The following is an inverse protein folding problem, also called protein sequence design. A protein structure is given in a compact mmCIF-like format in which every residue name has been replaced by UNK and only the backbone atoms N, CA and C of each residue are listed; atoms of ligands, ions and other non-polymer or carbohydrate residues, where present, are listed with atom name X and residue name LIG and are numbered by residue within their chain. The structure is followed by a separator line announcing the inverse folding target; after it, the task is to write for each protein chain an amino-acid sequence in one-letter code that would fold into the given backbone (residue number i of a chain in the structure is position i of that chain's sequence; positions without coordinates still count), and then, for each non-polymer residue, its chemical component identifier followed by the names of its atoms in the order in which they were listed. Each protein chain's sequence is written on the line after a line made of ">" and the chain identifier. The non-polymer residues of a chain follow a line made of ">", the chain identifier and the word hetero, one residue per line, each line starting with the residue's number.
data_IF_341654559425
#
_entry.id   IF_341654559425
#
_cell.length_a   1.000
_cell.length_b   1.000
_cell.length_c   1.000
_cell.angle_alpha   90.00
_cell.angle_beta   90.00
_cell.angle_gamma   90.00
#
_symmetry.space_group_name_H-M   'P 1'
#
loop_
_entity.id
_entity.type
_entity.pdbx_description
1 polymer ?
#
# COMPACT_ATOMS: atom_id res chain seq x y z
N UNK A 1 -12.83 -43.13 5.48
CA UNK A 1 -13.07 -42.03 4.70
C UNK A 1 -12.13 -41.59 3.60
N UNK A 2 -11.92 -41.57 2.21
CA UNK A 2 -10.60 -41.92 1.53
C UNK A 2 -11.26 -41.26 -0.15
N UNK A 3 -9.86 -41.13 -0.78
CA UNK A 3 -9.92 -40.86 -2.38
C UNK A 3 -9.97 -42.10 -3.02
N UNK A 4 -10.45 -42.06 -3.94
CA UNK A 4 -10.10 -43.51 -4.90
C UNK A 4 -10.83 -43.20 -6.09
N UNK A 5 -9.91 -43.97 -7.10
CA UNK A 5 -9.79 -43.42 -8.71
C UNK A 5 -9.82 -44.88 -9.06
N UNK A 6 -10.88 -45.23 -9.78
CA UNK A 6 -11.76 -46.55 -10.50
C UNK A 6 -11.06 -46.51 -11.60
N UNK A 7 -10.39 -47.26 -12.56
CA UNK A 7 -9.87 -47.64 -13.63
C UNK A 7 -10.21 -46.35 -14.35
N UNK A 8 -9.33 -45.24 -14.21
CA UNK A 8 -9.20 -43.97 -15.26
C UNK A 8 -8.59 -44.05 -16.26
N UNK A 9 -8.97 -43.87 -17.28
CA UNK A 9 -9.03 -43.56 -18.32
C UNK A 9 -9.10 -41.82 -19.12
N UNK A 10 -8.10 -41.09 -20.00
CA UNK A 10 -8.19 -39.88 -20.07
C UNK A 10 -7.18 -39.60 -21.03
N UNK A 11 -8.00 -39.10 -22.39
CA UNK A 11 -7.75 -39.00 -23.88
C UNK A 11 -7.95 -37.70 -23.77
N UNK A 12 -6.99 -37.03 -24.48
CA UNK A 12 -7.39 -35.32 -25.20
C UNK A 12 -6.85 -35.64 -26.20
N UNK A 13 -7.83 -35.31 -27.65
CA UNK A 13 -7.41 -35.07 -29.04
C UNK A 13 -7.25 -37.05 -28.59
N UNK A 14 -5.68 -36.90 -29.63
CA UNK A 14 -5.16 -38.83 -29.67
C UNK A 14 -4.17 -38.92 -28.95
N UNK A 15 -3.76 -38.18 -27.77
CA UNK A 15 -3.00 -38.36 -26.55
C UNK A 15 -3.42 -38.87 -25.29
N UNK A 16 -2.83 -39.87 -25.15
CA UNK A 16 -3.55 -41.08 -23.77
C UNK A 16 -2.72 -40.23 -22.95
N UNK A 17 -3.14 -39.72 -21.81
CA UNK A 17 -2.83 -39.39 -20.67
C UNK A 17 -2.77 -39.82 -19.61
N UNK A 18 -3.70 -40.51 -19.22
CA UNK A 18 -4.23 -41.85 -18.64
C UNK A 18 -4.54 -42.84 -18.97
N UNK A 19 -4.20 -44.25 -18.80
CA UNK A 19 -4.56 -45.37 -20.04
C UNK A 19 -4.95 -46.09 -18.83
N UNK A 20 -5.16 -46.47 -17.00
CA UNK A 20 -5.56 -46.85 -16.15
C UNK A 20 -4.44 -46.19 -15.01
N UNK A 21 -5.49 -45.46 -14.29
CA UNK A 21 -4.97 -44.98 -13.04
C UNK A 21 -6.15 -45.41 -11.69
N UNK A 22 -5.67 -46.53 -11.25
CA UNK A 22 -6.56 -46.89 -10.26
C UNK A 22 -5.78 -46.51 -8.75
N UNK A 23 -6.27 -46.40 -8.00
CA UNK A 23 -5.67 -46.47 -6.67
C UNK A 23 -6.51 -45.13 -5.29
N UNK A 24 -6.54 -45.83 -3.84
CA UNK A 24 -6.93 -45.81 -2.95
C UNK A 24 -6.80 -45.27 -1.71
N UNK A 25 -6.43 -43.90 -1.39
CA UNK A 25 -6.08 -43.74 -0.23
C UNK A 25 -6.99 -43.02 0.88
N UNK A 26 -6.28 -43.97 2.18
CA UNK A 26 -7.73 -43.70 3.32
C UNK A 26 -7.33 -42.15 4.14
N UNK A 27 -7.74 -42.01 5.13
CA UNK A 27 -8.03 -40.45 6.14
C UNK A 27 -6.68 -40.44 6.60
N UNK A 28 -6.36 -39.48 6.48
CA UNK A 28 -4.51 -39.14 6.99
C UNK A 28 -3.70 -39.96 6.96
N UNK A 29 -3.65 -40.52 5.38
CA UNK A 29 -2.57 -41.71 4.62
C UNK A 29 -2.17 -40.20 3.32
N UNK A 30 -0.54 -40.16 3.74
CA UNK A 30 -0.14 -39.80 2.36
C UNK A 30 0.40 -40.56 1.30
N UNK A 31 0.00 -40.02 0.18
CA UNK A 31 0.36 -40.40 -1.32
C UNK A 31 1.67 -39.41 -1.92
N UNK A 32 2.61 -39.86 -2.42
CA UNK A 32 3.81 -39.18 -3.52
C UNK A 32 3.27 -39.80 -4.66
N UNK A 33 2.97 -39.09 -5.61
CA UNK A 33 2.41 -39.47 -7.11
C UNK A 33 3.69 -38.64 -8.02
N UNK A 34 4.59 -39.31 -8.61
CA UNK A 34 5.53 -38.98 -9.23
C UNK A 34 4.80 -38.56 -11.03
N UNK A 35 5.02 -37.72 -11.82
CA UNK A 35 4.66 -37.81 -13.04
C UNK A 35 5.79 -37.27 -14.15
N UNK A 36 5.92 -38.01 -15.27
CA UNK A 36 6.80 -37.89 -15.93
C UNK A 36 6.77 -37.04 -16.99
N UNK A 37 5.50 -36.47 -17.48
CA UNK A 37 4.79 -35.34 -17.86
C UNK A 37 4.06 -34.37 -16.99
N UNK A 38 4.59 -32.83 -17.14
CA UNK A 38 3.95 -31.69 -16.49
C UNK A 38 2.26 -31.72 -16.75
N UNK A 39 2.10 -31.97 -18.32
CA UNK A 39 0.31 -32.16 -18.59
C UNK A 39 -0.26 -33.13 -18.00
N UNK A 40 0.18 -34.58 -17.43
CA UNK A 40 -0.54 -35.67 -16.46
C UNK A 40 -0.63 -34.68 -15.31
N UNK A 41 0.35 -34.22 -14.66
CA UNK A 41 0.15 -33.74 -13.24
C UNK A 41 -1.14 -32.76 -13.34
N UNK A 42 -0.85 -31.46 -14.46
CA UNK A 42 -1.80 -30.84 -14.40
C UNK A 42 -3.13 -31.36 -14.67
N UNK A 43 -3.53 -32.56 -15.37
CA UNK A 43 -4.90 -33.01 -15.46
C UNK A 43 -4.97 -33.51 -13.84
N UNK A 44 -4.25 -34.67 -13.58
CA UNK A 44 -4.37 -35.31 -12.61
C UNK A 44 -4.88 -34.17 -11.57
N UNK A 45 -4.09 -33.03 -10.98
CA UNK A 45 -4.76 -32.10 -10.11
C UNK A 45 -5.74 -31.02 -10.08
N UNK A 46 -6.25 -31.28 -11.43
CA UNK A 46 -7.93 -31.03 -12.81
C UNK A 46 -8.87 -32.02 -11.74
N UNK A 47 -8.45 -33.46 -11.87
CA UNK A 47 -9.35 -34.44 -11.79
C UNK A 47 -9.37 -34.09 -10.17
N UNK A 48 -8.53 -34.08 -9.19
CA UNK A 48 -8.97 -34.15 -7.78
C UNK A 48 -9.66 -32.94 -7.14
N UNK A 49 -9.28 -32.04 -7.76
CA UNK A 49 -10.37 -30.06 -7.73
C UNK A 49 -11.53 -30.31 -8.18
N UNK A 50 -12.06 -31.72 -9.51
CA UNK A 50 -13.41 -32.10 -9.87
C UNK A 50 -13.19 -30.79 -10.69
N UNK A 51 -12.62 -29.74 -11.66
CA UNK A 51 -12.71 -29.16 -12.84
C UNK A 51 -13.03 -29.81 -14.18
N UNK A 52 -12.55 -30.79 -13.82
CA UNK A 52 -12.48 -32.05 -15.19
C UNK A 52 -13.30 -33.27 -14.96
N UNK A 53 -14.20 -33.68 -15.91
CA UNK A 53 -14.68 -35.10 -15.88
C UNK A 53 -13.60 -35.91 -16.54
N UNK A 54 -13.44 -37.24 -15.82
CA UNK A 54 -12.94 -38.07 -16.83
C UNK A 54 -13.83 -38.81 -18.12
N UNK A 55 -13.14 -39.46 -18.73
CA UNK A 55 -13.55 -40.30 -20.32
C UNK A 55 -14.29 -41.40 -19.83
N UNK A 56 -13.74 -42.05 -19.16
CA UNK A 56 -13.80 -43.67 -17.98
C UNK A 56 -13.21 -43.49 -16.76
N UNK A 57 -13.99 -44.04 -16.49
CA UNK A 57 -13.79 -44.26 -14.54
C UNK A 57 -14.64 -43.54 -13.74
N UNK A 58 -14.23 -43.67 -12.44
CA UNK A 58 -15.00 -42.38 -11.14
C UNK A 58 -14.26 -42.34 -10.25
N UNK A 59 -14.28 -41.26 -10.07
CA UNK A 59 -13.72 -40.63 -8.72
C UNK A 59 -14.50 -40.28 -7.47
N UNK A 60 -14.46 -41.42 -6.26
CA UNK A 60 -15.08 -40.92 -5.02
C UNK A 60 -13.92 -40.77 -3.97
N UNK A 61 -14.94 -39.43 -3.82
CA UNK A 61 -14.75 -38.91 -2.02
C UNK A 61 -14.95 -38.79 -1.12
N UNK A 62 -14.90 -40.04 -0.05
CA UNK A 62 -15.50 -39.94 0.81
C UNK A 62 -16.84 -41.19 0.32
N UNK A 63 -16.72 -41.54 -0.44
CA UNK A 63 -17.91 -42.76 -1.03
C UNK A 63 -19.08 -41.77 -2.05
N UNK A 64 -18.85 -40.65 -2.07
CA UNK A 64 -19.34 -39.77 -3.07
C UNK A 64 -18.86 -39.38 -4.40
N UNK A 65 -19.41 -39.02 -5.76
CA UNK A 65 -18.29 -39.29 -6.74
C UNK A 65 -18.29 -37.75 -6.90
N UNK A 66 -16.94 -37.48 -6.62
CA UNK A 66 -16.26 -36.02 -7.02
C UNK A 66 -17.15 -34.94 -7.84
N UNK A 67 -17.65 -35.41 -9.34
CA UNK A 67 -18.23 -34.59 -10.35
C UNK A 67 -19.63 -34.49 -9.82
N UNK A 68 -20.12 -34.92 -8.59
CA UNK A 68 -21.20 -34.48 -7.99
C UNK A 68 -21.43 -33.72 -7.42
N UNK A 69 -20.28 -33.58 -6.20
CA UNK A 69 -19.98 -32.69 -5.41
C UNK A 69 -19.76 -31.15 -5.46
N UNK A 70 -20.28 -30.28 -4.79
CA UNK A 70 -20.27 -28.90 -5.14
C UNK A 70 -18.86 -28.43 -4.31
N UNK A 71 -18.51 -27.50 -4.87
CA UNK A 71 -16.77 -26.86 -4.84
C UNK A 71 -16.80 -27.02 -3.23
N UNK A 72 -17.68 -26.17 -2.67
CA UNK A 72 -17.99 -26.30 -0.81
C UNK A 72 -17.65 -27.43 -0.16
N UNK A 73 -18.21 -28.71 -0.56
CA UNK A 73 -18.19 -29.88 -0.23
C UNK A 73 -17.36 -30.77 -0.24
N UNK A 74 -16.43 -30.66 -1.13
CA UNK A 74 -14.85 -31.39 -1.50
C UNK A 74 -14.50 -31.07 -0.65
N UNK A 75 -14.01 -29.65 -0.05
CA UNK A 75 -12.99 -29.63 1.23
C UNK A 75 -11.49 -29.96 0.55
N UNK A 76 -11.06 -29.95 -0.88
CA UNK A 76 -9.86 -29.90 -0.99
C UNK A 76 -9.55 -28.40 -1.39
N UNK A 77 -7.61 -28.35 -0.41
CA UNK A 77 -7.45 -27.36 -0.45
C UNK A 77 -5.82 -27.85 -1.67
N UNK A 78 -5.44 -26.91 -2.62
CA UNK A 78 -3.72 -27.23 -3.24
C UNK A 78 -3.27 -25.80 -3.38
N UNK A 79 -2.25 -26.18 -2.64
CA UNK A 79 -0.98 -25.64 -2.04
C UNK A 79 -0.17 -25.40 -3.69
N UNK A 80 -0.30 -24.40 -4.49
CA UNK A 80 0.44 -24.61 -5.77
C UNK A 80 1.74 -24.24 -5.39
N UNK A 81 2.62 -24.73 -6.12
CA UNK A 81 4.63 -24.03 -6.10
C UNK A 81 3.81 -22.74 -6.55
N UNK A 82 4.75 -22.23 -4.99
CA UNK A 82 4.79 -20.82 -5.01
C UNK A 82 5.06 -20.22 -6.54
N UNK A 83 4.45 -19.41 -6.50
CA UNK A 83 4.41 -18.20 -8.23
C UNK A 83 5.98 -17.70 -7.92
N UNK A 84 6.93 -18.46 -8.66
CA UNK A 84 8.33 -17.85 -8.51
C UNK A 84 8.33 -17.00 -9.44
N UNK A 85 7.59 -15.23 -9.61
CA UNK A 85 7.49 -14.36 -10.31
C UNK A 85 8.75 -13.82 -10.45
N UNK A 86 9.88 -13.96 -9.40
CA UNK A 86 11.37 -13.89 -8.91
C UNK A 86 12.47 -14.91 -9.01
N UNK A 87 11.72 -16.05 -9.34
CA UNK A 87 12.70 -17.33 -8.09
C UNK A 87 13.86 -17.39 -9.35
N UNK A 88 13.96 -17.01 -10.41
CA UNK A 88 15.13 -16.87 -11.41
C UNK A 88 16.28 -16.02 -11.04
N UNK A 89 15.63 -15.20 -10.37
CA UNK A 89 16.68 -13.94 -10.00
C UNK A 89 17.29 -14.42 -8.73
N UNK A 90 18.61 -14.04 -8.78
CA UNK A 90 19.57 -14.22 -7.21
C UNK A 90 19.28 -13.65 -6.35
N UNK A 91 19.39 -14.49 -4.90
CA UNK A 91 18.55 -13.60 -3.86
C UNK A 91 18.57 -12.14 -3.65
N UNK A 92 20.17 -11.41 -4.14
CA UNK A 92 20.44 -10.08 -3.81
C UNK A 92 19.37 -9.25 -4.87
N UNK A 93 19.55 -9.90 -5.70
CA UNK A 93 18.95 -9.05 -6.99
C UNK A 93 17.17 -9.00 -6.63
N UNK A 94 16.50 -10.34 -5.62
CA UNK A 94 15.19 -10.34 -5.35
C UNK A 94 15.23 -9.20 -4.50
N UNK A 95 16.28 -9.30 -3.50
CA UNK A 95 16.22 -8.39 -2.24
C UNK A 95 15.99 -6.44 -2.43
N UNK A 96 16.78 -6.58 -3.35
CA UNK A 96 17.04 -5.40 -3.64
C UNK A 96 15.85 -4.70 -4.94
N UNK A 97 15.61 -5.61 -5.93
CA UNK A 97 13.89 -5.27 -6.20
C UNK A 97 13.04 -5.09 -5.41
N UNK A 98 12.85 -6.13 -4.14
CA UNK A 98 11.64 -5.85 -2.98
C UNK A 98 12.03 -4.20 -2.62
N UNK A 99 13.09 -3.80 -2.13
CA UNK A 99 12.99 -2.86 -1.45
C UNK A 99 12.70 -1.24 -2.03
N UNK A 100 12.96 -1.63 -3.70
CA UNK A 100 12.87 -0.49 -4.14
C UNK A 100 11.64 -0.37 -4.84
N UNK A 101 10.67 -1.57 -4.51
CA UNK A 101 9.11 -1.38 -4.65
C UNK A 101 8.56 -0.79 -3.35
N UNK A 102 9.22 -0.70 -1.91
CA UNK A 102 8.68 -0.54 -1.18
C UNK A 102 8.05 0.78 -1.48
N UNK A 103 6.53 1.40 -0.80
CA UNK A 103 5.96 2.20 -0.97
C UNK A 103 7.17 3.91 -0.35
N UNK A 104 7.84 3.33 0.89
CA UNK A 104 9.04 4.15 1.48
C UNK A 104 10.02 4.47 0.36
N UNK A 105 10.86 3.79 -0.35
CA UNK A 105 11.69 3.89 -1.12
C UNK A 105 10.94 4.86 -2.50
N UNK A 106 9.75 4.86 -2.67
CA UNK A 106 9.23 5.46 -3.74
C UNK A 106 8.64 6.57 -3.27
N UNK A 107 8.57 6.81 -2.27
CA UNK A 107 8.50 7.57 -1.48
C UNK A 107 9.60 8.79 -1.56
N UNK A 108 10.37 8.45 -1.00
CA UNK A 108 11.77 9.19 -0.98
C UNK A 108 12.51 9.40 -2.29
N UNK A 109 12.41 8.54 -3.30
CA UNK A 109 12.51 8.85 -4.56
C UNK A 109 12.05 9.81 -5.28
N UNK A 110 11.03 9.89 -5.10
CA UNK A 110 10.15 10.87 -5.54
C UNK A 110 10.12 12.38 -5.23
N UNK A 111 10.28 12.31 -3.78
CA UNK A 111 10.84 13.68 -3.00
C UNK A 111 12.57 13.77 -3.84
N UNK A 112 13.51 13.45 -3.68
CA UNK A 112 14.23 13.37 -4.25
C UNK A 112 14.34 13.69 -5.76
N UNK A 113 13.51 13.12 -6.75
CA UNK A 113 13.41 13.55 -8.28
C UNK A 113 12.66 14.91 -8.21
N UNK A 114 11.45 15.43 -7.47
CA UNK A 114 10.96 16.70 -7.56
C UNK A 114 12.07 17.72 -7.08
N UNK A 115 12.73 17.57 -6.00
CA UNK A 115 14.06 18.44 -5.52
C UNK A 115 14.73 18.88 -6.59
N UNK A 116 14.94 17.57 -7.59
CA UNK A 116 16.08 18.06 -8.42
C UNK A 116 15.52 18.51 -9.55
N UNK A 117 14.26 18.20 -10.29
CA UNK A 117 13.54 18.74 -11.15
C UNK A 117 13.66 20.03 -10.96
N UNK A 118 12.82 20.87 -9.77
CA UNK A 118 12.65 21.83 -9.44
C UNK A 118 13.75 22.88 -9.22
N UNK A 119 14.92 22.30 -8.64
CA UNK A 119 16.53 23.13 -8.36
C UNK A 119 16.57 23.19 -9.77
N UNK A 120 16.55 22.13 -11.00
CA UNK A 120 17.14 23.12 -12.17
C UNK A 120 16.15 23.83 -12.62
N UNK A 121 14.76 24.07 -12.43
CA UNK A 121 13.91 24.78 -13.12
C UNK A 121 14.52 26.12 -12.31
N UNK A 122 14.66 26.20 -11.36
CA UNK A 122 14.92 27.35 -10.61
C UNK A 122 16.13 28.01 -11.29
N UNK A 123 17.39 27.23 -11.25
CA UNK A 123 18.63 27.62 -11.92
C UNK A 123 18.30 28.27 -13.25
N UNK A 124 17.54 27.73 -14.23
CA UNK A 124 16.89 27.82 -15.36
C UNK A 124 15.94 29.50 -15.62
N UNK A 125 15.30 29.92 -14.36
CA UNK A 125 14.23 30.88 -14.09
C UNK A 125 15.58 32.08 -13.67
N UNK A 126 16.98 31.58 -12.83
CA UNK A 126 17.09 32.52 -12.34
C UNK A 126 17.87 33.21 -13.14
N UNK A 127 18.29 32.68 -14.36
CA UNK A 127 19.63 33.53 -15.65
C UNK A 127 20.79 34.43 -14.52
N UNK A 128 21.14 35.41 -15.30
CA UNK A 128 22.42 36.03 -15.36
C UNK A 128 21.68 37.50 -13.98
N UNK A 129 20.49 37.59 -13.86
CA UNK A 129 19.84 38.52 -13.25
C UNK A 129 19.76 38.14 -11.65
N UNK A 130 20.96 39.25 -10.84
CA UNK A 130 21.01 39.13 -9.43
C UNK A 130 19.80 39.32 -8.94
N UNK A 131 18.29 39.99 -8.96
CA UNK A 131 17.45 40.27 -8.23
C UNK A 131 16.39 38.99 -8.77
N UNK A 132 16.46 38.50 -9.54
CA UNK A 132 15.69 37.20 -9.84
C UNK A 132 15.79 36.40 -8.71
N UNK A 133 17.48 36.22 -8.39
CA UNK A 133 18.32 34.88 -8.04
C UNK A 133 17.77 35.54 -6.43
N UNK A 134 17.65 36.54 -5.94
CA UNK A 134 17.48 36.86 -4.58
C UNK A 134 16.24 36.64 -4.45
N UNK A 135 15.40 37.08 -5.09
CA UNK A 135 13.78 37.24 -5.33
C UNK A 135 13.34 34.89 -4.61
N UNK A 136 13.83 34.82 -5.62
CA UNK A 136 13.71 33.13 -5.74
C UNK A 136 14.05 32.60 -4.22
N UNK A 137 15.87 32.90 -3.53
CA UNK A 137 16.60 32.19 -2.83
C UNK A 137 15.58 32.57 -1.30
N UNK A 138 15.18 34.06 -1.29
CA UNK A 138 13.98 34.68 -0.18
C UNK A 138 13.00 33.92 -0.24
N UNK A 139 12.43 33.77 -1.28
CA UNK A 139 11.06 32.87 -0.96
C UNK A 139 11.19 31.60 -0.59
N UNK A 140 11.98 30.71 -1.40
CA UNK A 140 12.37 29.42 -1.03
C UNK A 140 12.73 29.14 0.51
N UNK A 141 13.36 29.98 1.24
CA UNK A 141 14.10 30.29 2.39
C UNK A 141 12.25 30.77 3.42
N UNK A 142 12.17 31.36 3.05
CA UNK A 142 10.46 31.40 3.90
C UNK A 142 9.63 30.78 3.60
N UNK A 143 9.41 29.86 2.53
CA UNK A 143 8.34 28.47 2.36
C UNK A 143 9.20 27.61 3.14
N UNK A 144 10.55 27.16 2.58
CA UNK A 144 11.52 25.86 3.85
C UNK A 144 10.86 26.09 5.61
N UNK A 145 11.22 27.16 5.61
CA UNK A 145 11.65 27.13 7.27
C UNK A 145 9.76 27.09 7.54
N UNK A 146 8.97 27.89 6.97
CA UNK A 146 7.31 28.02 7.34
C UNK A 146 6.95 26.56 7.09
N UNK A 147 7.08 25.70 6.76
CA UNK A 147 6.76 24.42 5.91
C UNK A 147 7.31 23.18 7.15
N UNK A 148 8.80 23.59 7.69
CA UNK A 148 9.48 22.94 8.48
C UNK A 148 8.89 22.99 9.89
N UNK A 149 9.03 24.40 10.02
CA UNK A 149 8.34 24.30 11.68
C UNK A 149 6.95 24.49 11.73
N UNK A 150 6.36 24.46 10.36
CA UNK A 150 5.06 23.50 11.26
C UNK A 150 4.57 22.37 11.31
N UNK A 151 5.75 21.78 10.57
CA UNK A 151 5.77 20.14 10.61
C UNK A 151 5.89 19.79 12.38
N UNK A 152 7.06 20.15 12.55
CA UNK A 152 7.48 19.78 13.92
C UNK A 152 6.92 20.23 14.95
N UNK A 153 6.54 21.42 14.87
CA UNK A 153 5.41 21.45 15.51
C UNK A 153 3.83 20.88 16.30
N UNK A 154 3.26 20.53 14.69
CA UNK A 154 2.31 19.27 14.69
C UNK A 154 3.09 18.02 14.96
N UNK A 155 4.10 17.50 14.82
CA UNK A 155 4.47 16.01 15.16
C UNK A 155 4.40 16.07 16.87
N UNK A 156 5.25 17.21 17.73
CA UNK A 156 5.35 17.21 18.88
C UNK A 156 4.17 17.34 19.63
N UNK A 157 3.12 18.05 18.63
CA UNK A 157 1.57 17.99 19.67
C UNK A 157 1.08 16.60 19.53
N UNK A 158 1.60 16.40 18.48
CA UNK A 158 1.02 14.25 18.29
C UNK A 158 1.92 13.80 19.09
N UNK A 159 2.48 13.99 19.20
CA UNK A 159 3.33 13.14 20.73
C UNK A 159 3.47 13.03 22.14
N UNK A 160 2.66 14.47 22.49
CA UNK A 160 2.28 14.65 23.29
C UNK A 160 0.88 14.32 23.84
N UNK A 161 0.25 14.52 22.35
CA UNK A 161 -1.25 14.00 22.58
C UNK A 161 -1.17 12.48 22.66
N UNK A 162 -0.61 11.60 21.85
CA UNK A 162 -0.18 10.18 22.07
C UNK A 162 0.31 9.62 23.40
N UNK A 163 0.83 10.63 24.24
CA UNK A 163 1.48 10.42 25.83
C UNK A 163 0.12 10.05 26.52
N UNK A 164 -0.18 11.44 26.36
CA UNK A 164 -1.41 11.89 27.36
C UNK A 164 -2.99 10.98 27.26
N UNK A 165 -3.28 10.10 26.18
CA UNK A 165 -4.19 9.32 25.87
C UNK A 165 -3.84 8.20 26.00
N UNK A 166 -2.52 7.50 25.79
CA UNK A 166 -2.62 6.08 26.16
C UNK A 166 -2.57 6.41 27.87
N UNK A 167 -2.04 6.98 28.52
CA UNK A 167 -1.99 6.99 30.00
C UNK A 167 -3.66 7.28 30.35
N UNK A 168 -4.74 8.09 30.10
CA UNK A 168 -5.76 8.43 30.27
C UNK A 168 -6.42 6.70 30.16
N UNK A 169 -6.64 6.15 28.77
CA UNK A 169 -7.07 5.10 28.40
C UNK A 169 -6.81 3.54 29.60
N UNK A 170 -5.22 3.76 29.66
CA UNK A 170 -4.89 2.55 30.48
C UNK A 170 -5.59 2.64 31.90
N UNK A 171 -5.73 3.88 32.16
CA UNK A 171 -6.62 4.34 33.63
C UNK A 171 -7.60 3.96 33.71
N UNK A 172 -8.28 4.33 32.55
CA UNK A 172 -10.14 3.65 32.18
C UNK A 172 -10.01 2.16 32.11
N UNK A 173 -9.44 1.30 31.35
CA UNK A 173 -9.50 0.31 31.05
C UNK A 173 -9.91 -0.74 32.23
N UNK A 174 -8.59 -0.21 33.25
CA UNK A 174 -7.66 -0.72 34.77
C UNK A 174 -9.32 -0.76 35.24
N UNK A 175 -10.20 0.58 35.48
CA UNK A 175 -11.57 0.77 36.36
C UNK A 175 -12.11 0.39 35.74
N UNK A 176 -12.75 -0.59 34.40
CA UNK A 176 -13.25 -1.05 33.92
C UNK A 176 -13.20 -2.89 33.75
N UNK A 177 -11.97 -3.25 33.79
CA UNK A 177 -11.22 -4.64 34.15
C UNK A 177 -10.93 -4.92 35.12
N UNK A 178 -11.61 -4.55 36.67
CA UNK A 178 -10.44 -4.63 37.99
C UNK A 178 -10.33 -5.94 38.29
N UNK A 179 -10.83 -6.95 37.89
CA UNK A 179 -10.41 -8.34 38.52
C UNK A 179 -9.41 -9.02 37.24
N UNK A 180 -9.28 -8.65 35.76
CA UNK A 180 -8.50 -9.15 34.78
C UNK A 180 -7.79 -8.42 34.50
N UNK A 181 -6.77 -7.66 35.22
CA UNK A 181 -5.68 -6.33 35.05
C UNK A 181 -4.99 -7.52 33.91
N UNK A 182 -4.35 -8.27 34.39
CA UNK A 182 -3.63 -9.57 33.34
C UNK A 182 -3.70 -10.35 32.32
N UNK A 183 -5.08 -10.45 31.83
CA UNK A 183 -5.55 -11.58 31.13
C UNK A 183 -5.50 -10.71 29.88
N UNK A 184 -5.76 -11.77 28.64
CA UNK A 184 -5.55 -11.81 27.61
C UNK A 184 -6.92 -10.48 26.89
N UNK A 185 -7.93 -10.43 27.84
CA UNK A 185 -8.98 -9.42 27.10
C UNK A 185 -8.46 -8.36 27.64
N UNK A 186 -8.16 -7.71 28.52
CA UNK A 186 -7.27 -6.51 28.74
C UNK A 186 -6.56 -6.01 27.70
N UNK A 187 -5.45 -6.77 27.22
CA UNK A 187 -4.63 -6.19 26.44
C UNK A 187 -5.15 -6.94 25.25
N UNK A 188 -5.95 -7.77 24.79
CA UNK A 188 -6.97 -6.74 23.59
C UNK A 188 -7.40 -6.11 23.87
N UNK A 189 -8.18 -5.51 24.57
CA UNK A 189 -9.02 -4.19 24.72
C UNK A 189 -8.07 -2.75 24.97
N UNK A 190 -7.09 -2.93 25.17
CA UNK A 190 -5.67 -2.19 25.32
C UNK A 190 -5.18 -1.68 23.92
N UNK A 191 -4.95 -3.08 23.18
CA UNK A 191 -4.24 -2.76 22.12
C UNK A 191 -5.27 -2.52 20.65
N UNK A 192 -6.71 -2.93 21.29
CA UNK A 192 -7.59 -2.16 20.07
C UNK A 192 -7.53 -0.56 20.25
N UNK A 193 -7.99 -0.20 21.93
CA UNK A 193 -8.20 1.49 21.65
C UNK A 193 -6.74 1.99 21.49
N UNK A 194 -5.50 2.00 21.68
CA UNK A 194 -4.65 2.28 21.61
C UNK A 194 -4.28 2.52 19.32
N UNK A 195 -4.29 1.17 18.94
CA UNK A 195 -4.70 1.42 17.47
C UNK A 195 -5.77 2.34 17.11
N UNK A 196 -6.88 2.43 17.46
CA UNK A 196 -7.95 3.04 17.09
C UNK A 196 -7.61 4.76 17.02
N UNK A 197 -6.88 4.89 18.67
CA UNK A 197 -5.91 6.42 18.81
C UNK A 197 -4.51 6.38 17.83
N UNK A 198 -4.33 5.34 17.90
CA UNK A 198 -3.26 5.99 16.32
C UNK A 198 -3.71 5.93 14.96
N UNK A 199 -4.65 5.89 14.79
CA UNK A 199 -5.55 6.01 13.49
C UNK A 199 -5.72 7.56 13.37
N UNK A 200 -6.53 7.62 14.52
CA UNK A 200 -7.09 8.91 14.60
C UNK A 200 -6.49 10.00 14.98
N UNK A 201 -5.00 9.73 15.03
CA UNK A 201 -3.96 10.78 14.76
C UNK A 201 -3.04 11.08 13.59
N UNK A 202 -2.80 10.05 12.77
CA UNK A 202 -2.81 9.75 11.81
C UNK A 202 -3.96 10.34 10.81
N UNK A 203 -4.93 10.89 11.00
CA UNK A 203 -6.21 10.66 10.17
C UNK A 203 -5.97 12.57 10.63
N UNK A 204 -5.34 12.76 11.85
CA UNK A 204 -5.36 14.26 12.06
C UNK A 204 -4.13 14.95 11.59
N UNK A 205 -2.94 14.32 10.77
CA UNK A 205 -2.00 14.50 10.75
C UNK A 205 -1.78 14.90 8.87
N UNK A 206 -3.06 13.97 8.14
CA UNK A 206 -4.03 13.84 7.06
C UNK A 206 -4.33 15.15 6.71
N UNK A 207 -5.19 15.34 7.59
CA UNK A 207 -5.84 17.00 7.67
C UNK A 207 -5.06 18.05 7.66
N UNK A 208 -3.91 18.25 8.39
CA UNK A 208 -3.05 19.15 8.60
C UNK A 208 -1.92 19.20 7.37
N UNK A 209 -2.10 17.95 7.07
CA UNK A 209 -1.06 18.29 5.68
C UNK A 209 -1.62 18.74 4.52
N UNK A 210 -3.08 18.33 4.34
CA UNK A 210 -4.04 19.22 3.32
C UNK A 210 -4.17 20.64 3.52
N UNK A 211 -4.50 20.92 4.70
CA UNK A 211 -4.84 22.18 5.13
C UNK A 211 -3.10 22.95 4.64
N UNK A 212 -2.11 22.61 4.98
CA UNK A 212 -0.70 23.04 4.93
C UNK A 212 -0.68 23.51 3.34
N UNK A 213 -0.95 22.26 2.39
CA UNK A 213 -0.91 22.23 1.13
C UNK A 213 -1.92 23.30 0.73
N UNK A 214 -3.27 23.27 1.03
CA UNK A 214 -4.18 24.97 0.59
C UNK A 214 -4.01 25.98 1.38
N UNK A 215 -3.44 26.47 1.91
CA UNK A 215 -1.96 27.37 2.60
C UNK A 215 -1.17 28.42 1.36
N UNK A 216 -0.37 26.70 0.47
CA UNK A 216 0.74 27.59 0.12
C UNK A 216 0.30 27.38 -1.14
N UNK A 217 -1.32 26.92 -1.47
CA UNK A 217 -1.56 27.03 -2.71
C UNK A 217 -2.26 28.52 -3.16
N UNK A 218 -2.59 28.44 -1.99
CA UNK A 218 -3.63 30.33 -1.71
C UNK A 218 -2.50 31.20 -1.81
N UNK A 219 -0.82 30.97 -1.62
CA UNK A 219 0.18 31.89 -1.64
C UNK A 219 0.52 32.04 -3.42
N UNK A 220 0.44 30.67 -3.59
CA UNK A 220 0.51 30.86 -5.12
C UNK A 220 -0.14 31.93 -6.13
N UNK A 221 -1.73 31.69 -5.86
CA UNK A 221 -2.71 32.44 -6.44
C UNK A 221 -2.74 34.20 -5.86
N UNK A 222 -1.68 34.56 -4.81
CA UNK A 222 -1.33 35.95 -4.58
C UNK A 222 -0.57 36.88 -6.05
N UNK A 223 -0.85 36.33 -6.95
CA UNK A 223 -0.46 37.19 -8.15
C UNK A 223 -1.51 38.26 -8.46
N UNK A 224 -2.67 38.32 -7.96
CA UNK A 224 -3.41 39.12 -7.92
C UNK A 224 -3.78 40.67 -7.02
N UNK A 225 -2.63 40.43 -6.01
CA UNK A 225 -2.87 41.25 -4.60
C UNK A 225 -1.75 42.69 -4.80
N UNK A 226 -0.87 42.00 -6.45
CA UNK A 226 0.03 43.70 -6.37
C UNK A 226 -1.07 44.39 -7.68
N UNK A 227 -1.29 45.69 -6.56
CA UNK A 227 -1.49 46.62 -7.24
C UNK A 227 -1.13 47.01 -8.90
N UNK A 228 0.16 46.84 -9.29
CA UNK A 228 1.09 47.25 -9.73
C UNK A 228 0.65 46.09 -11.35
N UNK A 229 0.51 45.24 -11.16
CA UNK A 229 -0.02 43.76 -12.14
C UNK A 229 -1.45 44.34 -12.62
N UNK A 230 -2.49 44.68 -11.49
CA UNK A 230 -3.42 45.04 -11.57
C UNK A 230 -3.78 46.31 -12.38
N UNK A 231 -3.33 47.43 -12.34
CA UNK A 231 -3.35 48.53 -12.95
C UNK A 231 -2.30 48.40 -14.41
N UNK A 232 -1.63 47.65 -14.38
CA UNK A 232 -0.39 47.57 -15.74
C UNK A 232 -1.89 46.85 -16.75
N UNK A 233 -2.64 46.00 -16.56
CA UNK A 233 -4.21 45.20 -16.97
C UNK A 233 -5.12 46.06 -17.48
N UNK A 234 -5.50 46.87 -16.40
CA UNK A 234 -6.63 48.13 -16.14
C UNK A 234 -5.77 49.10 -17.49
N UNK A 235 -5.20 49.01 -17.38
CA UNK A 235 -3.91 50.10 -18.50
C UNK A 235 -3.68 49.43 -19.97
N UNK A 236 -3.68 48.52 -19.80
CA UNK A 236 -3.20 47.29 -20.98
C UNK A 236 -2.00 47.71 -21.58
N UNK A 237 -1.41 47.59 -20.44
CA UNK A 237 0.57 47.96 -20.81
C UNK A 237 1.01 46.80 -21.00
N UNK A 238 1.89 46.53 -21.79
CA UNK A 238 2.20 44.97 -22.58
C UNK A 238 3.60 45.08 -21.50
N UNK A 239 3.34 45.09 -20.29
CA UNK A 239 4.79 44.67 -19.86
C UNK A 239 4.95 43.12 -19.25
N UNK A 240 5.43 42.32 -19.07
CA UNK A 240 5.82 40.89 -18.63
C UNK A 240 6.75 40.96 -17.08
N UNK A 241 7.21 41.89 -16.80
CA UNK A 241 8.23 42.52 -15.60
C UNK A 241 7.08 42.78 -14.12
N UNK A 242 6.01 42.77 -14.23
CA UNK A 242 5.19 42.17 -12.85
C UNK A 242 4.58 40.59 -12.92
N UNK A 243 5.27 40.04 -13.24
CA UNK A 243 4.73 38.38 -13.13
C UNK A 243 5.78 37.72 -12.07
N UNK A 244 5.06 37.48 -10.84
CA UNK A 244 5.38 36.93 -9.76
C UNK A 244 5.69 35.12 -10.16
N UNK A 245 6.30 34.93 -10.91
CA UNK A 245 6.39 33.60 -11.92
C UNK A 245 7.44 32.95 -11.42
N UNK A 246 8.43 33.43 -10.31
CA UNK A 246 9.31 33.05 -9.14
C UNK A 246 8.98 32.33 -8.71
N UNK A 247 8.37 33.18 -7.66
CA UNK A 247 7.79 32.60 -6.43
C UNK A 247 6.47 31.78 -6.70
N UNK A 248 5.69 31.75 -7.66
CA UNK A 248 4.90 30.49 -8.53
C UNK A 248 5.72 29.54 -8.14
N UNK A 249 7.04 29.16 -9.04
CA UNK A 249 7.89 28.32 -9.40
C UNK A 249 8.00 27.29 -8.00
N UNK A 250 8.32 27.92 -6.83
CA UNK A 250 8.99 27.42 -6.11
C UNK A 250 7.62 27.52 -5.24
N UNK A 251 6.35 27.64 -4.96
CA UNK A 251 5.25 27.34 -4.25
C UNK A 251 5.08 26.11 -5.14
N UNK A 252 4.96 25.84 -6.39
CA UNK A 252 4.55 24.64 -6.96
C UNK A 252 5.36 23.18 -6.61
N UNK A 253 6.94 23.50 -6.53
CA UNK A 253 7.79 22.98 -5.88
C UNK A 253 7.37 22.02 -4.52
N UNK A 254 7.15 22.73 -3.59
CA UNK A 254 6.64 22.45 -2.77
C UNK A 254 5.37 22.17 -2.36
N UNK A 255 4.04 22.26 -2.84
CA UNK A 255 2.81 21.51 -3.30
C UNK A 255 2.87 20.30 -3.94
N UNK A 256 3.73 20.03 -4.48
CA UNK A 256 4.35 18.77 -5.19
C UNK A 256 5.00 17.82 -4.40
N UNK A 257 5.83 18.63 -3.34
CA UNK A 257 6.38 17.53 -2.29
C UNK A 257 5.49 17.30 -1.11
N UNK A 258 4.58 17.91 -0.77
CA UNK A 258 3.49 17.98 0.02
C UNK A 258 2.19 16.75 -0.59
N UNK A 259 2.02 16.90 -1.98
CA UNK A 259 1.30 15.94 -2.48
C UNK A 259 1.30 14.61 -2.36
N UNK A 260 3.15 14.31 -2.10
CA UNK A 260 3.74 13.03 -2.27
C UNK A 260 3.40 12.12 -0.67
N UNK A 261 4.01 13.87 0.34
CA UNK A 261 3.62 13.20 1.78
C UNK A 261 2.15 13.04 1.81
N UNK A 262 0.94 13.70 1.40
CA UNK A 262 -0.15 13.51 1.55
C UNK A 262 -0.81 12.03 1.11
N UNK A 263 -0.48 11.18 0.04
CA UNK A 263 -0.27 10.09 -0.71
C UNK A 263 0.30 9.21 -0.09
N UNK A 264 1.67 9.01 0.57
CA UNK A 264 2.41 8.00 1.33
C UNK A 264 1.44 8.41 2.75
N UNK A 265 1.10 9.54 3.20
CA UNK A 265 0.24 9.00 4.65
C UNK A 265 -1.04 8.09 4.88
N UNK A 266 -1.71 8.66 3.15
CA UNK A 266 -2.97 7.87 2.74
C UNK A 266 -2.76 6.41 2.96
N UNK A 267 -1.59 6.11 2.40
CA UNK A 267 -1.17 4.61 2.57
C UNK A 267 -0.81 4.03 3.88
N UNK A 268 -0.43 4.87 4.90
CA UNK A 268 -0.47 4.75 6.24
C UNK A 268 -1.84 4.53 6.79
N UNK A 269 -2.20 5.48 6.57
CA UNK A 269 -3.63 5.03 7.07
C UNK A 269 -4.89 3.71 6.73
N UNK A 270 -4.37 3.84 5.27
CA UNK A 270 -4.85 2.15 4.98
C UNK A 270 -4.29 1.05 5.36
N UNK A 271 -2.99 0.94 5.62
CA UNK A 271 -2.52 -0.12 6.31
C UNK A 271 -2.53 -0.25 7.72
N UNK A 272 -2.79 0.55 8.21
CA UNK A 272 -3.69 1.10 9.90
C UNK A 272 -4.76 0.46 9.68
N UNK A 273 -5.93 0.71 9.05
CA UNK A 273 -6.94 0.52 8.92
C UNK A 273 -7.13 -0.91 8.78
N UNK A 274 -6.48 -1.80 7.74
CA UNK A 274 -6.33 -3.20 7.43
C UNK A 274 -5.84 -4.20 8.72
N UNK A 275 -4.82 -3.10 9.26
CA UNK A 275 -4.87 -3.60 10.72
C UNK A 275 -5.48 -4.49 11.66
N UNK A 276 -6.00 -2.78 11.60
CA UNK A 276 -7.12 -3.04 12.77
C UNK A 276 -8.24 -3.90 12.63
N UNK A 277 -8.45 -4.22 11.62
CA UNK A 277 -9.45 -5.16 11.31
C UNK A 277 -9.26 -6.83 11.30
N UNK A 278 -7.69 -6.87 11.88
CA UNK A 278 -7.72 -8.22 11.99
C UNK A 278 -7.74 -8.40 13.70
N UNK A 279 -7.64 -7.42 14.44
CA UNK A 279 -7.68 -7.45 15.92
C UNK A 279 -8.78 -8.48 16.10
N UNK A 280 -9.17 -9.32 16.52
CA UNK A 280 -10.29 -10.30 16.99
C UNK A 280 -10.67 -9.38 18.17
N UNK A 281 -12.32 -8.69 17.92
CA UNK A 281 -12.93 -8.15 19.15
C UNK A 281 -14.38 -8.79 18.88
#
# INVERSE_FOLDING_TARGET
>A
MGLEFNNIVYKRYKKIIFNDLSFRINNKESLVVFFENKISQRYFLKFLLGKKKVNKGTIYLNKKNITTLLTKERKIAYVPPAAFRLGFLPTKLRLTYNILKTPKFLHEATIKYLKNKYAYRELLAMDNNKYRKDLINKVDKILEEYIYNSIKIKEQWMENYRNGIKLFHEKEIKKVLKEDVTGILFQTVKTYVLKKEELRIQEGYLAFLQALWDKIYYISELDYSCDCKYIAKRRKLKVKLFAFNEAKLICEKYLKILRTEIVYQRYHIFKARKSLKKIPF
#
